data_IF_380193686994
#
_entry.id   IF_380193686994
#
_cell.length_a   1.000
_cell.length_b   1.000
_cell.length_c   1.000
_cell.angle_alpha   90.00
_cell.angle_beta   90.00
_cell.angle_gamma   90.00
#
_symmetry.space_group_name_H-M   'P 1'
#
loop_
_entity.id
_entity.type
_entity.pdbx_description
1 polymer ?
#
# COMPACT_ATOMS: atom_id res chain seq x y z
N UNK A 1 20.84 63.21 -27.81
CA UNK A 1 20.45 61.52 -27.63
C UNK A 1 21.14 60.50 -26.65
N UNK A 2 20.38 60.39 -25.20
CA UNK A 2 20.93 59.82 -23.70
C UNK A 2 20.69 58.10 -24.14
N UNK A 3 21.77 57.68 -24.50
CA UNK A 3 21.83 56.29 -24.29
C UNK A 3 21.30 54.97 -22.49
N UNK A 4 19.95 55.05 -22.62
CA UNK A 4 19.34 54.61 -21.33
C UNK A 4 20.02 52.94 -21.10
N UNK A 5 21.42 52.83 -20.47
CA UNK A 5 22.02 51.26 -20.39
C UNK A 5 21.07 50.80 -19.26
N UNK A 6 20.00 49.64 -19.73
CA UNK A 6 19.40 48.81 -18.56
C UNK A 6 20.05 47.72 -18.11
N UNK A 7 20.69 47.90 -16.52
CA UNK A 7 21.20 47.21 -16.11
C UNK A 7 20.03 45.89 -15.88
N UNK A 8 20.30 44.89 -16.13
CA UNK A 8 19.40 43.74 -15.95
C UNK A 8 19.91 42.80 -15.24
N UNK A 9 19.91 43.28 -13.32
CA UNK A 9 20.26 42.64 -12.46
C UNK A 9 20.00 40.95 -12.58
N UNK A 10 20.25 40.07 -12.68
CA UNK A 10 19.75 38.94 -12.46
C UNK A 10 19.97 38.07 -11.30
N UNK A 11 19.10 38.56 -9.98
CA UNK A 11 19.08 37.77 -9.20
C UNK A 11 19.18 36.41 -9.05
N UNK A 12 20.37 35.66 -9.12
CA UNK A 12 20.68 34.07 -8.90
C UNK A 12 19.62 33.81 -7.34
N UNK A 13 19.22 33.71 -7.66
CA UNK A 13 18.44 32.69 -6.24
C UNK A 13 19.16 31.94 -5.86
N UNK A 14 19.85 30.93 -5.25
CA UNK A 14 20.68 29.91 -4.76
C UNK A 14 19.66 29.40 -4.39
N UNK A 15 18.76 28.27 -5.21
CA UNK A 15 17.94 27.10 -4.88
C UNK A 15 18.67 25.73 -4.29
N UNK A 16 18.40 26.08 -2.70
CA UNK A 16 19.44 24.79 -2.68
C UNK A 16 18.78 23.85 -2.52
N UNK A 17 18.62 22.73 -3.41
CA UNK A 17 18.46 21.42 -3.18
C UNK A 17 18.78 20.80 -1.93
N UNK A 18 17.38 20.64 -1.49
CA UNK A 18 17.66 19.67 0.05
C UNK A 18 18.04 18.31 -0.37
N UNK A 19 19.42 17.72 0.17
CA UNK A 19 19.75 16.57 0.10
C UNK A 19 19.52 15.77 0.93
N UNK A 20 18.84 14.78 -0.02
CA UNK A 20 17.90 13.53 0.72
C UNK A 20 19.07 12.47 0.86
N UNK A 21 19.35 12.48 1.99
CA UNK A 21 19.92 10.90 2.43
C UNK A 21 19.04 9.58 2.19
N UNK A 22 19.36 8.70 1.70
CA UNK A 22 18.99 7.40 1.84
C UNK A 22 19.12 6.62 2.64
N UNK A 23 18.31 6.19 3.74
CA UNK A 23 18.87 5.21 4.70
C UNK A 23 18.46 3.66 4.21
N UNK A 24 18.74 2.79 4.56
CA UNK A 24 18.62 1.30 4.24
C UNK A 24 18.00 1.38 5.86
N UNK A 25 17.17 0.91 6.10
CA UNK A 25 16.67 0.22 7.90
C UNK A 25 16.56 -1.54 7.86
N UNK A 26 15.93 -1.97 6.81
CA UNK A 26 15.49 -3.08 6.72
C UNK A 26 16.07 -3.67 5.59
N UNK A 27 16.18 -5.18 5.10
CA UNK A 27 16.05 -5.93 3.84
C UNK A 27 15.62 -7.60 4.16
N UNK A 28 15.48 -8.01 2.92
CA UNK A 28 14.97 -9.54 3.06
C UNK A 28 13.63 -9.83 2.67
N UNK A 29 12.66 -8.63 2.20
CA UNK A 29 11.03 -8.73 1.66
C UNK A 29 11.53 -9.77 0.37
N UNK A 30 10.08 -10.24 0.37
CA UNK A 30 9.75 -11.09 -1.27
C UNK A 30 8.76 -10.03 -1.52
N UNK A 31 9.02 -9.27 -3.22
CA UNK A 31 8.08 -8.78 -3.76
C UNK A 31 7.39 -7.85 -2.57
N UNK A 32 7.91 -6.81 -2.21
CA UNK A 32 7.23 -5.80 -0.87
C UNK A 32 6.20 -4.92 -2.10
N UNK A 33 5.18 -4.82 -1.93
CA UNK A 33 3.90 -4.11 -1.82
C UNK A 33 3.52 -2.80 -1.77
N UNK A 34 3.24 -2.73 -0.56
CA UNK A 34 2.83 -1.10 0.10
C UNK A 34 3.55 -1.34 1.65
N UNK A 35 3.20 -0.32 1.96
CA UNK A 35 3.18 -0.08 3.74
C UNK A 35 2.35 0.49 4.32
N UNK A 36 2.37 0.50 5.62
CA UNK A 36 1.28 1.72 6.49
C UNK A 36 2.09 1.67 7.83
N UNK A 37 1.98 2.50 7.97
CA UNK A 37 2.87 2.56 9.69
C UNK A 37 1.33 2.94 10.37
N UNK A 38 2.15 2.01 11.18
CA UNK A 38 0.89 1.61 12.93
C UNK A 38 1.35 3.17 13.69
N UNK A 39 2.44 3.71 13.82
CA UNK A 39 2.81 4.23 15.06
C UNK A 39 4.35 4.99 14.07
N UNK A 40 4.95 5.66 14.84
CA UNK A 40 6.02 6.20 14.54
C UNK A 40 7.41 5.58 14.84
N UNK A 41 7.10 4.02 15.33
CA UNK A 41 8.64 3.45 15.49
C UNK A 41 8.02 2.32 14.43
N UNK A 42 6.81 1.56 14.41
CA UNK A 42 6.04 0.63 13.61
C UNK A 42 5.32 0.69 12.79
N UNK A 43 6.00 -0.33 11.51
CA UNK A 43 5.18 -0.44 10.32
C UNK A 43 4.30 -1.77 9.57
N UNK A 44 3.65 -1.82 9.09
CA UNK A 44 3.17 -2.90 8.59
C UNK A 44 3.62 -2.90 6.48
N UNK A 45 4.17 -4.45 6.36
CA UNK A 45 4.54 -4.02 4.29
C UNK A 45 4.09 -5.55 4.31
N UNK A 46 3.10 -5.58 3.27
CA UNK A 46 2.45 -5.97 2.72
C UNK A 46 3.63 -6.93 1.44
N UNK A 47 3.53 -8.27 1.21
CA UNK A 47 4.86 -9.11 0.36
C UNK A 47 3.54 -9.59 -0.32
N UNK A 48 3.39 -9.60 -2.12
CA UNK A 48 2.68 -9.97 -3.11
C UNK A 48 2.27 -11.33 -2.82
N UNK A 49 3.57 -12.38 -2.34
CA UNK A 49 3.02 -13.42 -2.62
C UNK A 49 1.76 -13.81 -1.28
N UNK A 50 1.49 -13.06 -0.53
CA UNK A 50 0.63 -13.00 0.33
C UNK A 50 1.60 -12.80 2.02
N UNK A 51 2.64 -12.29 2.30
CA UNK A 51 2.70 -12.51 3.18
C UNK A 51 2.42 -10.80 3.86
N UNK A 52 2.05 -10.91 5.35
CA UNK A 52 2.39 -9.13 5.74
C UNK A 52 3.42 -9.75 7.29
N UNK A 53 4.46 -8.04 6.83
CA UNK A 53 5.64 -8.25 7.71
C UNK A 53 5.33 -7.26 8.86
N UNK A 54 5.63 -7.11 10.28
CA UNK A 54 5.44 -6.59 11.23
C UNK A 54 7.01 -5.95 11.14
N UNK A 55 7.64 -4.40 10.95
CA UNK A 55 8.83 -4.09 11.24
C UNK A 55 8.49 -2.69 12.45
N UNK A 56 9.82 -2.85 13.34
CA UNK A 56 10.36 -2.22 14.43
C UNK A 56 11.47 -1.44 14.19
N UNK A 57 11.20 -0.03 13.20
CA UNK A 57 12.61 1.21 12.54
C UNK A 57 13.52 1.02 13.67
N UNK A 58 12.94 0.99 15.12
CA UNK A 58 13.94 1.47 15.95
C UNK A 58 15.42 -0.30 16.62
N UNK A 59 14.28 -0.89 16.33
CA UNK A 59 15.41 -2.31 16.70
C UNK A 59 15.83 -2.83 15.29
N UNK A 60 15.41 -2.02 14.29
CA UNK A 60 15.46 -2.61 12.59
C UNK A 60 15.52 -4.34 12.72
N UNK A 61 13.97 -4.64 13.18
CA UNK A 61 13.55 -6.16 13.18
C UNK A 61 12.45 -6.10 12.29
N UNK A 62 12.17 -7.60 11.39
CA UNK A 62 11.14 -7.83 10.91
C UNK A 62 10.50 -9.41 11.95
N UNK A 63 8.94 -9.05 12.11
CA UNK A 63 8.55 -10.12 11.66
C UNK A 63 7.67 -10.26 11.03
N UNK A 64 6.98 -11.70 11.19
CA UNK A 64 5.66 -12.32 10.23
C UNK A 64 4.73 -12.05 11.42
N UNK A 65 3.87 -11.66 10.45
CA UNK A 65 2.17 -11.80 10.97
C UNK A 65 1.29 -12.69 10.73
N UNK A 66 1.02 -13.91 11.26
CA UNK A 66 -0.05 -14.69 10.75
C UNK A 66 -1.65 -14.02 10.07
N UNK A 67 -2.16 -14.69 9.03
CA UNK A 67 -3.62 -13.98 8.60
C UNK A 67 -4.42 -15.18 7.93
N UNK A 68 -5.60 -14.83 7.79
CA UNK A 68 -6.46 -16.03 7.27
C UNK A 68 -6.93 -15.40 5.71
N UNK A 69 -5.77 -14.90 4.96
CA UNK A 69 -6.61 -14.32 3.03
C UNK A 69 -6.33 -15.26 2.59
N UNK A 70 -7.16 -15.56 1.82
CA UNK A 70 -6.90 -16.41 0.47
C UNK A 70 -6.20 -15.65 -0.41
N UNK A 71 -5.06 -15.72 -0.61
CA UNK A 71 -4.30 -15.05 -1.56
C UNK A 71 -4.18 -15.97 -2.86
N UNK A 72 -4.42 -15.35 -3.59
CA UNK A 72 -3.56 -15.28 -5.23
C UNK A 72 -2.79 -15.00 -5.66
N UNK A 73 -1.44 -15.19 -5.77
CA UNK A 73 -0.32 -14.77 -6.46
C UNK A 73 -0.43 -15.23 -7.86
N UNK A 74 -0.68 -14.62 -8.85
CA UNK A 74 -0.47 -14.33 -10.47
C UNK A 74 -0.76 -13.21 -10.87
N UNK A 75 0.30 -13.55 -12.15
CA UNK A 75 0.79 -12.30 -12.78
C UNK A 75 0.67 -10.90 -12.17
N UNK A 76 -0.33 -9.95 -12.04
CA UNK A 76 -0.53 -8.68 -11.33
C UNK A 76 -0.98 -8.77 -9.95
N UNK A 77 -1.95 -10.10 -9.50
CA UNK A 77 -2.37 -10.10 -8.43
C UNK A 77 -1.45 -10.63 -7.41
N UNK A 78 -2.11 -10.46 -5.97
CA UNK A 78 -1.04 -10.85 -5.06
C UNK A 78 -2.07 -10.28 -3.68
N UNK A 79 -1.05 -10.40 -2.84
CA UNK A 79 -1.72 -9.25 -1.53
C UNK A 79 -0.77 -7.80 -1.70
N UNK A 80 -1.89 -7.14 -2.01
CA UNK A 80 -1.74 -5.77 -2.27
C UNK A 80 -1.40 -4.53 -1.35
N UNK A 81 -2.18 -3.81 -1.16
CA UNK A 81 -2.33 -2.20 -0.26
C UNK A 81 -2.85 -3.03 1.07
N UNK A 82 -1.97 -2.19 1.80
CA UNK A 82 -2.37 -2.05 3.34
C UNK A 82 -2.57 -0.79 3.97
N UNK A 83 -3.41 -0.75 4.59
CA UNK A 83 -4.11 0.85 5.44
C UNK A 83 -4.37 -0.10 6.54
N UNK A 84 -3.31 1.55 7.43
CA UNK A 84 -3.84 1.64 8.75
C UNK A 84 -4.35 2.47 9.17
N UNK A 85 -5.59 2.76 10.17
CA UNK A 85 -6.58 3.70 10.66
C UNK A 85 -7.23 3.18 11.80
N UNK A 86 -6.76 3.62 12.61
CA UNK A 86 -7.56 3.52 14.21
C UNK A 86 -8.20 2.52 14.65
N UNK A 87 -6.85 1.23 14.75
CA UNK A 87 -6.74 0.40 15.28
C UNK A 87 -7.22 -0.86 14.32
N UNK A 88 -7.32 -0.47 13.24
CA UNK A 88 -8.28 -1.39 11.96
C UNK A 88 -7.07 -1.23 10.96
N UNK A 89 -7.02 -2.20 10.34
CA UNK A 89 -6.18 -2.54 9.32
C UNK A 89 -6.84 -2.86 7.68
N UNK A 90 -6.57 -2.67 7.11
CA UNK A 90 -7.33 -2.55 5.88
C UNK A 90 -6.50 -2.83 4.54
N UNK A 91 -6.68 -4.29 3.55
CA UNK A 91 -5.92 -4.53 2.76
C UNK A 91 -7.07 -5.10 1.28
N UNK A 92 -6.36 -4.98 0.93
CA UNK A 92 -6.36 -5.13 -1.21
C UNK A 92 -5.92 -6.64 -1.70
N UNK A 93 -6.53 -7.43 -2.33
CA UNK A 93 -5.77 -8.46 -2.43
C UNK A 93 -6.85 -9.32 -3.71
N UNK A 94 -5.53 -10.01 -4.15
CA UNK A 94 -6.09 -11.13 -5.26
C UNK A 94 -6.74 -12.51 -4.15
N UNK A 95 -8.17 -12.36 -4.44
CA UNK A 95 -8.71 -13.44 -3.31
C UNK A 95 -8.89 -14.95 -4.72
N UNK A 96 -8.20 -15.76 -4.16
CA UNK A 96 -8.70 -17.03 -4.80
C UNK A 96 -10.11 -17.42 -4.10
N UNK A 97 -10.96 -17.87 -5.26
CA UNK A 97 -12.28 -18.10 -5.89
C UNK A 97 -12.41 -19.19 -6.38
N UNK A 98 -11.87 -20.25 -6.56
CA UNK A 98 -11.59 -22.29 -6.44
C UNK A 98 -11.19 -21.73 -7.98
N UNK A 99 -11.05 -22.83 -8.67
CA UNK A 99 -10.92 -23.52 -9.77
C UNK A 99 -10.24 -22.42 -10.87
N UNK A 100 -8.71 -21.77 -10.16
CA UNK A 100 -7.98 -20.90 -10.94
C UNK A 100 -8.75 -19.18 -10.91
N UNK A 101 -9.69 -19.24 -10.67
CA UNK A 101 -10.47 -17.86 -10.86
C UNK A 101 -10.09 -16.88 -9.21
N UNK A 102 -10.04 -15.71 -9.66
CA UNK A 102 -9.70 -14.99 -8.85
C UNK A 102 -10.33 -13.30 -8.52
N UNK A 103 -10.85 -12.91 -8.13
CA UNK A 103 -11.20 -11.37 -8.07
C UNK A 103 -10.82 -10.29 -6.56
N UNK A 104 -10.71 -9.51 -7.55
CA UNK A 104 -10.12 -7.91 -6.14
C UNK A 104 -10.75 -8.31 -4.87
N UNK A 105 -11.01 -8.37 -3.93
CA UNK A 105 -11.18 -8.14 -2.62
C UNK A 105 -10.55 -7.14 -1.32
N UNK A 106 -11.14 -6.86 -1.04
CA UNK A 106 -11.25 -5.96 0.52
C UNK A 106 -11.59 -6.30 1.86
N UNK A 107 -10.74 -6.68 2.30
CA UNK A 107 -10.49 -7.01 3.70
C UNK A 107 -10.43 -5.99 4.91
N UNK A 108 -10.61 -6.51 5.83
CA UNK A 108 -10.39 -5.84 7.10
C UNK A 108 -9.90 -6.14 8.17
N UNK A 109 -9.52 -5.85 9.15
CA UNK A 109 -9.00 -6.62 10.42
C UNK A 109 -8.79 -5.77 11.45
N UNK A 110 -8.66 -6.25 13.19
CA UNK A 110 -8.68 -5.22 14.28
C UNK A 110 -6.85 -5.62 14.22
N UNK A 111 -6.40 -4.28 14.56
CA UNK A 111 -4.79 -4.42 14.54
C UNK A 111 -4.72 -5.82 15.77
N UNK A 112 -3.52 -6.48 15.50
CA UNK A 112 -2.51 -7.37 16.29
C UNK A 112 -1.35 -7.98 15.84
N UNK A 113 -0.59 -7.65 16.69
CA UNK A 113 1.17 -7.74 16.23
C UNK A 113 1.15 -9.08 16.13
N UNK A 114 0.10 -10.20 16.09
CA UNK A 114 0.70 -11.45 16.44
C UNK A 114 0.10 -12.09 14.74
N UNK A 115 -1.27 -11.84 15.02
CA UNK A 115 -2.38 -12.79 13.62
C UNK A 115 -3.38 -11.78 13.82
N UNK A 116 -3.45 -11.34 12.14
CA UNK A 116 -4.50 -10.44 11.58
C UNK A 116 -5.96 -11.51 11.35
N UNK A 117 -6.95 -11.25 12.07
CA UNK A 117 -8.36 -12.05 11.55
C UNK A 117 -9.20 -10.93 10.40
N UNK A 118 -8.73 -11.32 9.33
CA UNK A 118 -9.32 -10.56 7.99
C UNK A 118 -10.76 -11.18 7.90
N UNK A 119 -11.70 -9.79 7.71
CA UNK A 119 -12.90 -10.25 7.11
C UNK A 119 -12.94 -9.43 6.23
N UNK A 120 -13.99 -10.58 4.75
CA UNK A 120 -14.04 -9.44 3.69
C UNK A 120 -14.77 -8.59 4.52
N UNK A 121 -14.78 -6.96 3.18
CA UNK A 121 -15.70 -6.34 3.51
C UNK A 121 -16.23 -5.77 1.78
N UNK A 122 -15.35 -6.68 0.95
CA UNK A 122 -15.84 -5.78 -0.36
C UNK A 122 -15.04 -7.17 -1.43
N UNK A 123 -15.73 -7.84 -2.45
CA UNK A 123 -15.82 -8.67 -3.34
C UNK A 123 -16.17 -8.25 -4.79
N UNK A 124 -14.90 -8.14 -5.82
CA UNK A 124 -15.45 -7.60 -6.92
C UNK A 124 -15.96 -8.86 -7.66
N UNK A 125 -17.11 -8.90 -8.67
CA UNK A 125 -18.21 -9.73 -9.21
C UNK A 125 -17.92 -9.23 -10.58
N UNK A 126 -18.25 -10.36 -11.66
CA UNK A 126 -17.98 -12.03 -10.99
C UNK A 126 -16.10 -12.37 -11.16
N UNK A 127 -15.65 -13.18 -10.38
CA UNK A 127 -14.76 -13.31 -10.86
C UNK A 127 -14.33 -14.24 -12.09
N UNK A 128 -12.96 -14.06 -12.28
CA UNK A 128 -12.55 -14.30 -13.53
C UNK A 128 -11.41 -14.90 -13.68
N UNK A 129 -10.87 -15.63 -14.29
CA UNK A 129 -9.45 -16.47 -14.74
C UNK A 129 -8.84 -15.91 -15.24
N UNK A 130 -7.67 -14.87 -15.02
CA UNK A 130 -7.24 -13.99 -15.51
C UNK A 130 -5.96 -13.41 -13.89
N UNK A 131 -4.62 -13.53 -14.77
CA UNK A 131 -3.90 -12.90 -13.38
C UNK A 131 -3.37 -11.49 -14.10
N UNK A 132 -4.29 -10.59 -14.18
CA UNK A 132 -4.37 -9.14 -14.54
C UNK A 132 -5.41 -8.18 -14.03
N UNK A 133 -5.81 -6.63 -14.12
CA UNK A 133 -6.60 -5.66 -13.88
C UNK A 133 -7.29 -6.00 -12.57
N UNK A 134 -6.25 -6.26 -11.44
CA UNK A 134 -6.41 -6.01 -10.08
C UNK A 134 -6.14 -4.14 -9.84
N UNK A 135 -7.04 -3.75 -8.96
CA UNK A 135 -6.68 -2.65 -8.47
C UNK A 135 -6.62 -2.87 -6.67
N UNK A 136 -5.51 -2.10 -6.30
CA UNK A 136 -4.84 -2.26 -5.00
C UNK A 136 -5.43 -1.00 -4.30
N UNK A 137 -5.18 0.53 -4.84
CA UNK A 137 -5.17 1.73 -3.62
C UNK A 137 -6.16 1.75 -2.88
N UNK A 138 -5.78 1.92 -1.64
CA UNK A 138 -6.38 2.02 -0.68
C UNK A 138 -7.04 3.43 0.22
N UNK A 139 -7.99 4.14 -0.06
CA UNK A 139 -7.57 5.50 0.42
C UNK A 139 -9.00 6.21 1.54
N UNK A 140 -8.66 6.49 2.54
CA UNK A 140 -9.68 6.80 3.41
C UNK A 140 -9.92 8.03 3.42
N UNK A 141 -11.64 8.61 3.21
CA UNK A 141 -12.16 9.82 3.04
C UNK A 141 -13.01 9.55 4.25
N UNK A 142 -12.80 10.70 4.83
CA UNK A 142 -13.94 10.85 6.20
C UNK A 142 -14.13 9.42 6.82
N UNK A 143 -13.37 9.35 8.10
CA UNK A 143 -13.65 7.90 9.49
C UNK A 143 -14.68 6.84 8.62
N UNK A 144 -15.38 7.40 7.67
CA UNK A 144 -16.67 6.19 6.87
C UNK A 144 -16.23 5.73 5.66
N UNK A 145 -15.62 5.99 4.44
CA UNK A 145 -15.16 5.85 3.05
C UNK A 145 -14.02 4.95 2.77
N UNK A 146 -13.86 3.85 2.73
CA UNK A 146 -12.39 2.98 1.84
C UNK A 146 -13.10 3.60 -0.02
N UNK A 147 -11.99 4.17 -0.57
CA UNK A 147 -11.98 3.66 -1.79
C UNK A 147 -11.04 2.77 -2.13
N UNK A 148 -11.36 2.15 -3.27
CA UNK A 148 -10.53 0.96 -4.28
C UNK A 148 -10.37 1.95 -5.50
N UNK A 149 -9.61 1.65 -6.24
CA UNK A 149 -9.48 1.46 -8.02
C UNK A 149 -9.55 -0.09 -8.33
N UNK A 150 -10.89 0.15 -9.68
CA UNK A 150 -10.56 -1.56 -9.61
C UNK A 150 -11.25 -1.37 -11.54
N UNK A 151 -10.58 -1.74 -12.16
CA UNK A 151 -10.79 -1.47 -13.43
C UNK A 151 -11.11 -0.32 -14.15
N UNK A 152 -10.20 0.83 -13.63
CA UNK A 152 -11.41 2.25 -14.49
C UNK A 152 -12.32 2.51 -13.46
N UNK A 153 -12.90 1.97 -12.88
CA UNK A 153 -14.12 2.58 -11.96
C UNK A 153 -13.41 2.63 -10.64
N UNK A 154 -13.93 3.88 -9.99
CA UNK A 154 -13.94 4.29 -8.59
C UNK A 154 -15.11 3.24 -7.54
N UNK A 155 -14.72 2.34 -6.77
CA UNK A 155 -16.06 2.20 -6.09
C UNK A 155 -15.57 2.78 -4.55
N UNK A 156 -16.65 3.02 -4.15
CA UNK A 156 -16.74 3.15 -2.59
C UNK A 156 -17.86 2.31 -1.63
N UNK A 157 -16.96 2.32 -0.39
CA UNK A 157 -17.43 1.08 0.41
C UNK A 157 -17.50 1.98 1.78
#
# INVERSE_FOLDING_TARGET
MKKLLSIFLLLFTNLSAEDFKLEKIVQGFDSPWSLTFIDNQNLLVTEKPGNIKFINLKEKKIKDISHNLKVLEDGQGGLLDILHNDSIVFVSYSENRSNGMSSTSVARAKLNSEKLNFKNIFQSQPPINSGYHFGSRLVIKNKHFISICILNTLTFI
#
